data_IF_849518427240
#
_entry.id   IF_849518427240
#
_cell.length_a   1.000
_cell.length_b   1.000
_cell.length_c   1.000
_cell.angle_alpha   90.00
_cell.angle_beta   90.00
_cell.angle_gamma   90.00
#
_symmetry.space_group_name_H-M   'P 1'
#
loop_
_entity.id
_entity.type
_entity.pdbx_description
1 polymer ?
#
# COMPACT_ATOMS: atom_id res chain seq x y z
N UNK A 1 -3.90 -19.14 18.69
CA UNK A 1 -2.85 -18.44 18.57
C UNK A 1 -3.62 -16.75 18.70
N UNK A 2 -2.72 -15.92 19.21
CA UNK A 2 -2.81 -14.48 19.44
C UNK A 2 -3.01 -13.83 18.69
N UNK A 3 -3.95 -12.88 18.26
CA UNK A 3 -4.29 -11.98 17.47
C UNK A 3 -3.46 -10.88 18.01
N UNK A 4 -2.86 -10.05 17.51
CA UNK A 4 -1.79 -8.22 17.74
C UNK A 4 -2.37 -7.30 16.92
N UNK A 5 -2.76 -6.61 17.67
CA UNK A 5 -3.63 -5.39 16.82
C UNK A 5 -2.83 -4.08 17.53
N UNK A 6 -2.29 -3.78 16.03
CA UNK A 6 -1.14 -2.44 16.24
C UNK A 6 -2.24 -1.12 15.72
N UNK A 7 -2.40 0.12 16.30
CA UNK A 7 -2.94 1.23 15.72
C UNK A 7 -2.02 2.61 16.20
N UNK A 8 -1.77 3.06 15.12
CA UNK A 8 -0.83 4.27 15.27
C UNK A 8 -1.56 5.30 14.32
N UNK A 9 -1.59 6.87 14.56
CA UNK A 9 -2.07 7.78 14.29
C UNK A 9 -1.22 9.27 13.95
N UNK A 10 -1.33 9.94 13.20
CA UNK A 10 -0.62 10.99 12.97
C UNK A 10 -1.65 12.03 11.86
N UNK A 11 -1.01 13.36 12.72
CA UNK A 11 -2.27 14.73 11.89
C UNK A 11 -0.92 15.19 11.07
N UNK A 12 -1.84 15.71 9.57
CA UNK A 12 -1.30 16.20 8.64
C UNK A 12 -1.96 17.44 8.29
N UNK A 13 -1.02 18.54 8.22
CA UNK A 13 -2.16 20.13 7.94
C UNK A 13 -2.13 19.89 6.41
N UNK A 14 -3.28 19.50 5.82
CA UNK A 14 -3.62 19.16 4.48
C UNK A 14 -5.16 18.68 5.21
N UNK A 15 -5.94 19.29 3.50
CA UNK A 15 -7.03 18.75 3.10
C UNK A 15 -6.99 17.10 3.05
N UNK A 16 -8.06 16.23 3.13
CA UNK A 16 -8.19 14.94 3.15
C UNK A 16 -7.97 14.27 1.31
N UNK A 17 -8.47 15.20 0.63
CA UNK A 17 -8.22 15.04 -0.96
C UNK A 17 -6.94 15.31 -1.35
N UNK A 18 -6.08 16.49 -0.49
CA UNK A 18 -4.82 16.82 -1.25
C UNK A 18 -3.84 15.37 -0.42
N UNK A 19 -4.31 15.00 0.68
CA UNK A 19 -3.46 13.83 1.29
C UNK A 19 -3.58 12.51 0.51
N UNK A 20 -4.86 12.61 -0.02
CA UNK A 20 -5.44 11.04 -0.81
C UNK A 20 -4.65 11.41 -2.22
N UNK A 21 -4.55 12.54 -2.93
CA UNK A 21 -3.82 12.66 -4.11
C UNK A 21 -2.43 12.15 -4.10
N UNK A 22 -1.94 12.39 -2.88
CA UNK A 22 -0.18 12.27 -3.05
C UNK A 22 -0.17 10.81 -2.43
N UNK A 23 -1.20 10.28 -1.84
CA UNK A 23 -1.36 8.55 -1.22
C UNK A 23 -1.33 7.95 -2.75
N UNK A 24 -2.16 8.40 -3.66
CA UNK A 24 -2.93 7.66 -5.19
C UNK A 24 -1.36 8.12 -5.77
N UNK A 25 -0.71 8.82 -5.56
CA UNK A 25 0.39 9.19 -6.81
C UNK A 25 1.51 8.33 -6.73
N UNK A 26 1.36 7.08 -6.89
CA UNK A 26 2.47 5.95 -6.99
C UNK A 26 3.87 6.23 -7.51
N UNK A 27 3.93 7.20 -8.78
CA UNK A 27 4.93 7.48 -8.96
C UNK A 27 6.19 8.65 -8.52
N UNK A 28 5.51 9.31 -7.35
CA UNK A 28 5.72 9.87 -6.66
C UNK A 28 6.41 9.23 -5.02
N UNK A 29 6.16 8.10 -4.43
CA UNK A 29 6.60 7.23 -3.79
C UNK A 29 7.77 7.54 -3.35
N UNK A 30 9.09 6.95 -4.05
CA UNK A 30 10.14 7.60 -4.06
C UNK A 30 10.94 8.88 -2.84
N UNK A 31 9.99 9.60 -3.63
CA UNK A 31 10.42 10.89 -3.29
C UNK A 31 10.81 11.34 -1.31
N UNK A 32 9.34 10.43 -1.10
CA UNK A 32 9.13 10.83 0.39
C UNK A 32 9.08 9.51 0.78
N UNK A 33 8.83 8.34 0.53
CA UNK A 33 8.77 6.73 0.75
C UNK A 33 9.85 5.52 -0.05
N UNK A 34 11.54 6.26 0.52
CA UNK A 34 12.18 5.19 -0.06
C UNK A 34 12.27 3.65 0.10
N UNK A 35 11.39 3.22 1.03
CA UNK A 35 11.41 1.98 0.75
C UNK A 35 10.56 1.66 -0.15
N UNK A 36 9.67 2.52 -0.69
CA UNK A 36 8.93 1.45 -1.78
C UNK A 36 9.42 2.21 -3.23
N UNK A 37 9.82 1.48 -3.85
CA UNK A 37 10.55 1.53 -5.45
C UNK A 37 9.37 1.71 -6.18
N UNK A 38 8.47 1.44 -6.38
CA UNK A 38 7.33 1.20 -7.23
C UNK A 38 6.34 0.62 -7.16
N UNK A 39 5.31 1.32 -7.51
CA UNK A 39 3.69 0.74 -7.25
C UNK A 39 2.99 0.83 -8.82
N UNK A 40 2.82 -0.59 -9.06
CA UNK A 40 1.62 -0.57 -10.52
C UNK A 40 0.37 -1.20 -9.54
N UNK A 41 -0.37 -0.57 -10.99
CA UNK A 41 -1.99 -0.88 -10.53
C UNK A 41 -2.28 0.73 -10.55
N UNK A 42 -4.25 0.40 -10.39
CA UNK A 42 -4.99 1.44 -10.33
C UNK A 42 -5.47 1.99 -8.71
N UNK A 43 -5.10 2.98 -7.80
CA UNK A 43 -5.67 2.94 -6.77
C UNK A 43 -7.22 2.94 -6.68
N UNK A 44 -7.99 1.57 -7.21
CA UNK A 44 -9.75 1.46 -7.42
C UNK A 44 -9.73 0.16 -6.43
N UNK A 45 -10.92 0.56 -5.57
CA UNK A 45 -11.68 -0.49 -4.85
C UNK A 45 -11.68 -2.45 -5.68
N UNK A 46 -11.01 -2.96 -4.88
CA UNK A 46 -11.20 -4.31 -5.65
C UNK A 46 -9.56 -4.43 -6.36
N UNK A 47 -9.55 -3.60 -7.23
CA UNK A 47 -7.51 -3.49 -7.81
C UNK A 47 -6.54 -4.41 -7.15
N UNK A 48 -5.99 -4.57 -7.91
CA UNK A 48 -4.91 -5.30 -7.45
C UNK A 48 -3.41 -4.10 -7.47
N UNK A 49 -2.70 -4.35 -6.33
CA UNK A 49 -1.48 -3.26 -7.12
C UNK A 49 -0.36 -4.40 -6.79
N UNK A 50 0.45 -4.21 -7.54
CA UNK A 50 1.71 -4.74 -7.59
C UNK A 50 2.60 -3.71 -6.99
N UNK A 51 3.76 -4.03 -5.29
CA UNK A 51 4.36 -3.11 -4.69
C UNK A 51 5.66 -3.70 -4.85
N UNK A 52 7.06 -2.88 -5.32
CA UNK A 52 8.11 -3.45 -5.13
C UNK A 52 8.64 -2.78 -3.81
N UNK A 53 8.96 -3.07 -2.84
CA UNK A 53 10.45 -2.73 -1.94
C UNK A 53 11.65 -3.04 -1.79
N UNK A 54 12.23 -1.91 -1.24
CA UNK A 54 13.64 -2.45 -0.52
C UNK A 54 14.23 -1.89 0.72
N UNK A 55 14.20 -2.63 1.59
CA UNK A 55 14.80 -1.97 2.78
C UNK A 55 16.16 -1.74 2.87
N UNK A 56 16.99 -1.02 3.66
CA UNK A 56 17.95 -0.59 4.10
C UNK A 56 18.76 -2.13 3.99
N UNK A 57 19.82 -2.50 2.93
CA UNK A 57 20.38 -3.68 3.48
C UNK A 57 20.14 -5.20 2.96
N UNK A 58 18.56 -5.40 2.30
CA UNK A 58 17.86 -6.27 1.66
C UNK A 58 17.68 -6.35 0.35
N UNK A 59 17.36 -7.22 0.00
CA UNK A 59 17.23 -8.15 -1.53
C UNK A 59 15.90 -7.44 -1.98
N UNK A 60 15.71 -6.60 -2.94
CA UNK A 60 14.37 -6.53 -3.83
C UNK A 60 13.39 -7.44 -3.38
N UNK A 61 12.06 -7.23 -2.72
CA UNK A 61 11.24 -8.26 -2.70
C UNK A 61 10.35 -7.97 -3.63
N UNK A 62 9.68 -8.87 -4.45
CA UNK A 62 8.13 -8.20 -5.11
C UNK A 62 6.96 -8.93 -4.21
N UNK A 63 6.35 -8.86 -3.46
CA UNK A 63 5.31 -9.42 -3.35
C UNK A 63 4.09 -9.82 -4.12
N UNK A 64 4.15 -11.05 -4.96
CA UNK A 64 3.30 -11.47 -5.91
C UNK A 64 1.92 -11.26 -5.31
N UNK A 65 0.47 -10.95 -6.36
CA UNK A 65 -0.72 -10.93 -5.62
C UNK A 65 -1.13 -12.08 -5.42
N UNK A 66 -1.62 -12.21 -3.60
CA UNK A 66 -2.38 -13.69 -3.28
C UNK A 66 -3.45 -13.49 -3.78
N UNK A 67 -4.07 -14.26 -3.91
CA UNK A 67 -5.71 -14.13 -4.33
C UNK A 67 -6.31 -14.26 -3.18
N UNK A 68 -7.21 -13.05 -2.12
CA UNK A 68 -7.89 -12.90 -1.18
C UNK A 68 -9.11 -14.12 -2.00
N UNK A 69 -9.06 -15.66 -1.61
CA UNK A 69 -10.08 -15.95 -1.24
C UNK A 69 -10.90 -15.68 -0.53
N UNK A 70 -12.30 -14.77 -1.08
CA UNK A 70 -13.20 -14.34 -0.26
C UNK A 70 -14.41 -14.71 -1.13
N UNK A 71 -14.78 -15.97 -1.38
CA UNK A 71 -16.12 -16.66 -1.89
C UNK A 71 -16.95 -16.48 -0.36
N UNK A 72 -17.77 -15.17 -0.89
CA UNK A 72 -18.93 -14.51 -0.28
C UNK A 72 -19.49 -15.54 -0.66
N UNK A 73 -20.08 -16.56 -0.31
CA UNK A 73 -21.54 -16.94 -0.29
C UNK A 73 -22.55 -16.35 -0.31
N UNK A 74 -22.89 -16.34 -1.75
CA UNK A 74 -24.76 -15.80 -1.61
C UNK A 74 -25.38 -16.40 -0.99
N UNK A 75 -25.99 -15.23 -0.62
CA UNK A 75 -27.60 -15.19 0.32
C UNK A 75 -28.71 -14.14 0.15
#
# INVERSE_FOLDING_TARGET
MAIHHLHTEIEIDASAERVWAVLSDFASYPQWNPFIKSVAGEPQQGARLQIAVQSRGGKVVSAPPTPSSEAHQDR
#
